data_IF_811327055643
#
_entry.id   IF_811327055643
#
_cell.length_a   1.000
_cell.length_b   1.000
_cell.length_c   1.000
_cell.angle_alpha   90.00
_cell.angle_beta   90.00
_cell.angle_gamma   90.00
#
_symmetry.space_group_name_H-M   'P 1'
#
loop_
_entity.id
_entity.type
_entity.pdbx_description
1 polymer ?
#
# COMPACT_ATOMS: atom_id res chain seq x y z
N UNK A 1 0.47 18.54 -13.26
CA UNK A 1 -0.18 17.59 -13.17
C UNK A 1 0.27 16.64 -13.76
N UNK A 2 0.15 15.40 -12.82
CA UNK A 2 0.87 13.95 -12.68
C UNK A 2 -0.22 12.90 -13.17
N UNK A 3 -0.10 12.29 -14.36
CA UNK A 3 -1.26 11.22 -14.17
C UNK A 3 -1.07 9.76 -13.24
N UNK A 4 -2.23 9.15 -12.86
CA UNK A 4 -2.11 7.87 -12.41
C UNK A 4 -2.58 7.10 -12.92
N UNK A 5 -2.40 5.32 -12.66
CA UNK A 5 -2.51 4.37 -13.23
C UNK A 5 -3.11 3.96 -12.40
N UNK A 6 -4.15 3.12 -12.61
CA UNK A 6 -5.29 2.83 -11.75
C UNK A 6 -5.80 1.39 -12.31
N UNK A 7 -5.46 0.10 -11.51
CA UNK A 7 -6.24 -1.08 -11.51
C UNK A 7 -7.26 -1.40 -11.74
N UNK A 8 -8.61 -1.04 -10.67
CA UNK A 8 -9.37 -0.94 -10.43
C UNK A 8 -9.78 0.05 -9.36
N UNK A 9 -11.47 0.19 -8.94
CA UNK A 9 -12.35 0.77 -7.86
C UNK A 9 -13.21 -0.03 -7.58
N UNK A 10 -12.81 0.13 -5.62
CA UNK A 10 -14.14 -0.66 -5.43
C UNK A 10 -15.22 0.60 -4.44
N UNK A 11 -16.39 0.62 -4.52
CA UNK A 11 -16.86 2.08 -4.25
C UNK A 11 -17.96 1.52 -2.34
N UNK A 12 -17.24 0.86 -1.86
CA UNK A 12 -18.20 0.42 -0.91
C UNK A 12 -17.27 -0.29 -0.08
N UNK A 13 -15.98 -0.19 0.24
CA UNK A 13 -14.79 -0.84 1.00
C UNK A 13 -15.00 -0.71 2.32
N UNK A 14 -15.05 -1.92 2.77
CA UNK A 14 -15.91 -1.81 4.46
C UNK A 14 -14.63 -2.15 5.59
N UNK A 15 -12.92 -3.07 4.97
CA UNK A 15 -11.98 -3.22 5.81
C UNK A 15 -11.09 -2.58 5.03
N UNK A 16 -10.68 -1.43 4.21
CA UNK A 16 -9.85 -0.51 4.21
C UNK A 16 -9.73 0.79 4.74
N UNK A 17 -10.26 1.09 6.10
CA UNK A 17 -9.65 1.89 6.26
C UNK A 17 -11.36 2.17 7.69
N UNK A 18 -11.51 3.34 7.95
CA UNK A 18 -12.97 3.63 8.76
C UNK A 18 -14.20 3.89 8.01
N UNK A 19 -15.04 3.17 8.07
CA UNK A 19 -16.18 3.82 7.96
C UNK A 19 -16.26 2.83 6.49
N UNK A 20 -17.57 3.24 5.37
CA UNK A 20 -17.81 3.23 4.24
C UNK A 20 -16.20 3.92 3.14
N UNK A 21 -15.58 3.25 2.48
CA UNK A 21 -14.76 4.09 1.66
C UNK A 21 -14.87 3.95 0.25
N UNK A 22 -14.21 4.92 -0.82
CA UNK A 22 -14.19 4.75 -2.14
C UNK A 22 -12.33 4.02 -2.04
N UNK A 23 -12.05 3.13 -2.41
CA UNK A 23 -11.17 2.51 -2.80
C UNK A 23 -10.21 2.08 -4.16
N UNK A 24 -9.28 2.88 -4.26
CA UNK A 24 -8.89 2.98 -5.21
C UNK A 24 -7.32 1.95 -5.57
N UNK A 25 -7.17 0.94 -5.78
CA UNK A 25 -6.97 -0.32 -6.41
C UNK A 25 -5.41 0.73 -7.65
N UNK A 26 -4.46 0.51 -6.85
CA UNK A 26 -3.29 1.50 -8.32
C UNK A 26 -2.35 0.52 -8.55
N UNK A 27 -1.87 0.50 -10.18
CA UNK A 27 -1.32 -0.51 -11.13
C UNK A 27 -0.35 -0.01 -10.40
N UNK A 28 1.06 -1.25 -10.72
CA UNK A 28 2.37 -1.12 -10.58
C UNK A 28 2.66 -2.05 -9.00
N UNK A 29 3.49 -3.08 -8.71
CA UNK A 29 3.97 -3.64 -7.66
C UNK A 29 5.13 -3.97 -7.74
N UNK A 30 6.23 -3.68 -7.12
CA UNK A 30 7.70 -4.47 -7.06
C UNK A 30 8.02 -5.33 -6.72
N UNK A 31 7.15 -6.18 -5.30
CA UNK A 31 6.95 -6.45 -4.17
C UNK A 31 6.14 -8.12 -5.13
N UNK A 32 6.75 -9.30 -4.82
CA UNK A 32 6.06 -10.57 -5.44
C UNK A 32 5.87 -11.41 -4.26
N UNK A 33 4.45 -10.84 -3.47
CA UNK A 33 4.20 -11.90 -2.09
C UNK A 33 3.50 -13.02 -2.60
N UNK A 34 4.16 -14.05 -2.34
CA UNK A 34 3.27 -15.53 -2.40
C UNK A 34 1.56 -15.37 -2.32
N UNK A 35 0.98 -14.81 -1.47
CA UNK A 35 -0.33 -14.35 -1.56
C UNK A 35 -0.81 -13.39 -1.93
N UNK A 36 -0.49 -12.78 -2.83
CA UNK A 36 -1.10 -11.73 -3.21
C UNK A 36 -2.48 -12.03 -4.03
N UNK A 37 -3.46 -10.79 -3.87
CA UNK A 37 -4.72 -11.02 -3.91
C UNK A 37 -4.71 -10.18 -5.42
N UNK A 38 -3.92 -9.33 -5.74
CA UNK A 38 -4.16 -8.76 -7.30
C UNK A 38 -2.63 -8.74 -7.96
N UNK A 39 -2.48 -9.95 -8.23
CA UNK A 39 -1.37 -10.46 -8.90
C UNK A 39 -1.06 -9.79 -10.44
N UNK A 40 -2.50 -9.10 -10.79
CA UNK A 40 -2.35 -8.51 -12.24
C UNK A 40 -1.62 -7.06 -11.86
N UNK A 41 -1.58 -6.18 -10.55
CA UNK A 41 -0.99 -4.81 -10.46
C UNK A 41 0.42 -5.06 -10.16
N UNK A 42 0.95 -6.34 -10.46
CA UNK A 42 2.50 -6.74 -10.78
C UNK A 42 3.01 -6.17 -12.12
N UNK A 43 2.17 -6.07 -12.72
CA UNK A 43 2.76 -4.96 -13.99
C UNK A 43 3.00 -3.57 -13.86
N UNK A 44 4.14 -2.73 -14.20
CA UNK A 44 4.40 -1.58 -14.04
C UNK A 44 4.08 -0.73 -15.30
N UNK A 45 3.23 0.22 -15.02
CA UNK A 45 2.70 0.88 -16.18
C UNK A 45 3.77 1.56 -17.19
N UNK A 46 3.84 1.53 -18.96
CA UNK A 46 4.63 2.50 -19.47
C UNK A 46 5.20 3.41 -19.03
N UNK A 47 5.95 4.24 -18.62
CA UNK A 47 6.54 5.71 -18.25
C UNK A 47 6.42 5.61 -16.57
N UNK A 48 5.93 4.89 -16.39
CA UNK A 48 6.09 5.38 -14.31
C UNK A 48 7.83 5.27 -13.88
N UNK A 49 8.21 6.45 -13.53
CA UNK A 49 8.71 6.45 -13.13
C UNK A 49 9.51 6.23 -11.42
N UNK A 50 10.50 4.86 -11.90
CA UNK A 50 10.66 3.43 -10.54
C UNK A 50 11.72 4.94 -9.41
N UNK A 51 11.46 4.45 -8.48
CA UNK A 51 12.65 4.98 -7.63
C UNK A 51 13.72 4.23 -7.71
N UNK A 52 14.98 5.04 -7.86
CA UNK A 52 15.98 4.39 -8.10
C UNK A 52 16.99 3.12 -8.11
N UNK A 53 17.23 2.50 -9.27
CA UNK A 53 18.13 1.07 -8.96
C UNK A 53 18.61 0.69 -7.87
N UNK A 54 19.22 1.00 -6.70
CA UNK A 54 19.32 0.83 -5.87
C UNK A 54 18.40 -0.07 -4.73
N UNK A 55 16.80 0.09 -5.36
CA UNK A 55 15.72 -0.04 -4.62
C UNK A 55 15.39 -1.08 -5.17
N UNK A 56 15.57 -2.03 -6.32
CA UNK A 56 16.13 -2.80 -7.39
C UNK A 56 16.84 -4.16 -6.58
N UNK A 57 16.26 -4.63 -6.04
CA UNK A 57 17.16 -6.25 -5.23
C UNK A 57 17.34 -6.87 -6.67
N UNK A 58 18.75 -7.71 -6.71
CA UNK A 58 18.80 -8.79 -7.73
C UNK A 58 18.03 -10.04 -7.84
N UNK A 59 16.66 -9.76 -7.01
CA UNK A 59 15.46 -10.98 -7.30
C UNK A 59 14.60 -9.89 -8.41
N UNK A 60 14.34 -8.66 -9.07
CA UNK A 60 13.43 -8.58 -9.73
C UNK A 60 13.59 -9.24 -11.04
N UNK A 61 14.94 -9.09 -11.91
CA UNK A 61 15.29 -9.36 -12.99
C UNK A 61 15.18 -10.91 -13.46
N UNK A 62 15.30 -12.02 -12.63
CA UNK A 62 15.34 -13.39 -12.40
C UNK A 62 14.02 -13.57 -12.31
N UNK A 63 12.68 -12.88 -12.41
CA UNK A 63 11.40 -13.41 -11.83
C UNK A 63 10.66 -12.67 -13.01
N UNK A 64 10.77 -12.14 -14.06
CA UNK A 64 10.05 -11.35 -15.13
C UNK A 64 10.14 -12.63 -16.33
N UNK A 65 10.75 -13.94 -16.62
CA UNK A 65 10.88 -14.78 -17.60
C UNK A 65 10.01 -15.85 -17.20
N UNK A 66 8.70 -15.66 -16.48
CA UNK A 66 8.09 -17.00 -16.30
C UNK A 66 6.93 -17.54 -15.73
N UNK A 67 6.04 -15.96 -15.00
CA UNK A 67 5.32 -15.83 -15.01
C UNK A 67 4.31 -15.26 -15.99
N UNK A 68 3.94 -16.72 -16.70
CA UNK A 68 2.28 -15.79 -17.61
C UNK A 68 1.38 -15.94 -16.46
N UNK A 69 1.18 -14.85 -15.81
CA UNK A 69 -0.65 -14.66 -15.52
C UNK A 69 -1.22 -14.70 -16.81
N UNK A 70 -1.80 -15.14 -16.46
CA UNK A 70 -3.26 -15.96 -17.65
C UNK A 70 -4.32 -14.70 -17.08
N UNK A 71 -3.98 -13.01 -17.30
CA UNK A 71 -4.99 -12.34 -16.77
C UNK A 71 -5.31 -11.91 -18.12
N UNK A 72 -6.95 -11.87 -18.30
CA UNK A 72 -7.78 -11.10 -19.41
C UNK A 72 -7.94 -9.48 -19.25
N UNK A 73 -7.50 -8.95 -18.62
CA UNK A 73 -7.14 -7.75 -17.76
C UNK A 73 -5.59 -6.83 -18.18
N UNK A 74 -5.49 -6.32 -18.84
CA UNK A 74 -3.60 -6.23 -18.97
C UNK A 74 -3.71 -4.31 -19.22
N UNK A 75 -5.21 -3.92 -18.77
CA UNK A 75 -5.60 -2.17 -19.38
C UNK A 75 -5.48 -1.78 -18.17
N UNK A 76 -4.52 -1.02 -17.32
CA UNK A 76 -4.33 0.24 -16.39
C UNK A 76 -4.75 1.03 -17.43
N UNK A 77 -6.01 1.99 -16.45
CA UNK A 77 -7.32 3.16 -16.40
C UNK A 77 -5.65 4.12 -16.32
N UNK A 78 -5.85 5.24 -17.36
CA UNK A 78 -4.92 6.44 -16.79
C UNK A 78 -5.78 7.04 -16.67
N UNK A 79 -5.92 8.08 -15.50
CA UNK A 79 -6.53 8.94 -14.90
C UNK A 79 -5.80 10.34 -14.06
N UNK A 80 -6.62 11.24 -14.32
CA UNK A 80 -6.07 12.75 -13.78
C UNK A 80 -6.84 12.88 -12.16
N UNK A 81 -6.11 13.77 -11.43
CA UNK A 81 -5.95 13.13 -9.58
C UNK A 81 -8.00 13.89 -9.83
N UNK A 82 -8.02 15.46 -10.47
CA UNK A 82 -9.78 15.77 -10.94
C UNK A 82 -10.60 15.07 -11.30
N UNK A 83 -10.56 14.14 -11.95
CA UNK A 83 -11.36 13.34 -12.77
C UNK A 83 -11.43 12.00 -11.63
N UNK A 84 -10.27 11.24 -11.13
CA UNK A 84 -10.50 10.06 -10.02
C UNK A 84 -11.61 11.27 -9.17
N UNK A 85 -11.10 12.12 -7.89
CA UNK A 85 -11.99 13.01 -7.35
C UNK A 85 -13.47 12.97 -7.93
N UNK A 86 -13.62 13.30 -9.02
CA UNK A 86 -14.93 13.72 -9.61
C UNK A 86 -15.96 12.40 -9.57
N UNK A 87 -15.27 11.14 -9.44
CA UNK A 87 -15.32 9.51 -9.66
C UNK A 87 -16.14 9.44 -7.68
N UNK A 88 -14.89 9.59 -7.11
CA UNK A 88 -15.19 9.71 -5.47
C UNK A 88 -16.38 10.21 -5.23
N UNK A 89 -16.57 11.34 -5.46
CA UNK A 89 -18.01 12.33 -4.83
C UNK A 89 -18.90 11.85 -5.21
N UNK A 90 -18.90 10.97 -6.26
CA UNK A 90 -20.66 10.17 -6.16
C UNK A 90 -20.63 9.59 -5.63
N UNK A 91 -20.07 9.11 -4.47
CA UNK A 91 -20.03 8.04 -3.58
C UNK A 91 -20.00 8.48 -2.49
N UNK A 92 -20.07 10.39 -2.21
CA UNK A 92 -19.88 10.74 -0.63
C UNK A 92 -20.61 10.71 0.06
N UNK A 93 -22.62 10.31 -0.49
CA UNK A 93 -23.56 9.89 0.74
C UNK A 93 -23.26 9.16 0.98
N UNK A 94 -22.64 8.08 0.92
CA UNK A 94 -22.18 6.68 1.30
C UNK A 94 -21.10 6.65 2.61
N UNK A 95 -20.21 7.87 3.10
CA UNK A 95 -18.78 7.99 3.64
C UNK A 95 -19.16 8.74 4.84
N UNK A 96 -20.56 8.05 5.94
CA UNK A 96 -20.94 8.05 6.85
C UNK A 96 -20.12 7.79 8.02
N UNK A 97 -19.69 8.09 9.29
CA UNK A 97 -19.15 7.20 10.15
C UNK A 97 -17.95 7.45 10.17
N UNK A 98 -17.01 8.49 9.31
CA UNK A 98 -15.65 8.32 9.51
C UNK A 98 -14.95 7.97 7.59
N UNK A 99 -16.22 7.38 6.80
CA UNK A 99 -15.45 7.07 5.74
C UNK A 99 -14.94 8.39 4.69
N UNK A 100 -14.39 7.33 3.65
CA UNK A 100 -13.79 8.40 2.66
C UNK A 100 -12.97 7.97 1.70
N UNK A 101 -12.23 8.33 0.84
CA UNK A 101 -11.29 7.74 -0.05
C UNK A 101 -9.68 6.73 1.04
N UNK A 102 -10.03 5.87 0.22
CA UNK A 102 -8.40 5.00 0.41
C UNK A 102 -7.70 4.10 -1.05
N UNK A 103 -6.68 4.41 -0.89
CA UNK A 103 -5.70 4.24 -1.78
C UNK A 103 -4.67 2.86 -1.62
N UNK A 104 -4.85 2.28 -2.21
CA UNK A 104 -4.54 0.98 -2.17
C UNK A 104 -3.56 0.39 -3.34
N UNK A 105 -3.57 -1.39 -3.10
CA UNK A 105 -3.39 -2.01 -4.81
C UNK A 105 -2.37 -2.82 -4.79
N UNK A 106 -1.69 -1.98 -5.98
CA UNK A 106 0.03 -2.74 -5.89
C UNK A 106 0.76 -1.66 -4.64
N UNK A 107 1.55 -1.36 -5.19
CA UNK A 107 2.36 -0.45 -4.26
C UNK A 107 1.88 1.24 -4.36
N UNK A 108 0.89 1.87 -4.28
CA UNK A 108 0.48 3.60 -4.29
C UNK A 108 2.09 4.22 -4.09
N UNK A 109 3.20 4.21 -3.43
CA UNK A 109 3.66 4.78 -3.36
C UNK A 109 5.03 4.98 -4.60
N UNK A 110 5.04 4.06 -5.46
CA UNK A 110 5.45 3.97 -6.38
C UNK A 110 4.65 5.31 -7.76
N UNK A 111 3.63 5.55 -7.28
CA UNK A 111 2.98 6.83 -7.80
C UNK A 111 3.12 7.97 -6.68
N UNK A 112 3.80 8.40 -5.87
CA UNK A 112 3.57 9.27 -4.93
C UNK A 112 3.26 11.06 -5.35
N UNK A 113 3.78 11.33 -6.61
CA UNK A 113 3.18 12.38 -7.12
C UNK A 113 2.00 12.35 -7.65
N UNK A 114 1.85 11.61 -7.95
CA UNK A 114 -0.25 11.67 -8.38
C UNK A 114 -0.76 11.57 -7.17
N UNK A 115 -0.57 11.16 -6.00
CA UNK A 115 -1.36 10.86 -4.64
C UNK A 115 -0.73 11.88 -4.07
N UNK A 116 0.07 12.54 -3.65
CA UNK A 116 -0.26 13.96 -3.52
C UNK A 116 -1.30 14.93 -4.09
N UNK A 117 -0.75 15.19 -5.33
CA UNK A 117 -2.17 15.66 -5.60
C UNK A 117 -3.46 15.07 -5.87
N UNK A 118 -3.58 14.21 -5.90
CA UNK A 118 -4.71 13.35 -5.34
C UNK A 118 -5.75 13.95 -3.91
N UNK A 119 -4.71 13.58 -2.89
CA UNK A 119 -4.78 13.69 -1.59
C UNK A 119 -5.30 14.95 -1.35
N UNK A 120 -4.52 15.86 -1.70
CA UNK A 120 -4.67 17.61 -1.65
C UNK A 120 -6.19 17.69 -2.13
N UNK A 121 -6.26 17.74 -2.56
CA UNK A 121 -7.72 17.98 -4.04
C UNK A 121 -9.14 17.08 -2.41
N UNK A 122 -8.52 15.93 -2.43
CA UNK A 122 -9.51 15.42 -1.26
C UNK A 122 -9.61 16.43 0.20
N UNK A 123 -8.39 16.93 0.35
CA UNK A 123 -7.97 17.57 2.05
C UNK A 123 -8.91 18.81 1.40
N UNK A 124 -8.99 19.73 0.39
CA UNK A 124 -9.95 20.88 0.13
C UNK A 124 -11.31 20.01 0.16
N UNK A 125 -11.84 19.21 -0.10
CA UNK A 125 -13.16 19.04 0.14
C UNK A 125 -13.96 18.24 1.55
N UNK A 126 -12.95 18.15 1.95
CA UNK A 126 -12.95 17.76 3.81
C UNK A 126 -12.79 16.07 3.68
N UNK A 127 -12.68 15.33 2.64
CA UNK A 127 -12.25 13.76 2.77
C UNK A 127 -11.36 13.48 3.70
N UNK A 128 -11.61 12.51 4.07
CA UNK A 128 -10.47 11.48 5.15
C UNK A 128 -10.16 10.71 3.89
N UNK A 129 -8.33 10.93 4.28
CA UNK A 129 -7.83 9.60 3.25
C UNK A 129 -7.25 9.01 3.64
N UNK A 130 -6.70 7.78 3.47
CA UNK A 130 -6.43 6.68 3.65
C UNK A 130 -5.23 6.12 2.91
N UNK A 131 -3.73 6.12 3.16
CA UNK A 131 -3.02 5.36 2.35
C UNK A 131 -2.44 3.74 2.98
N UNK A 132 -2.82 2.63 1.90
CA UNK A 132 -2.86 1.16 1.94
C UNK A 132 -1.26 0.86 1.40
N UNK A 133 -0.73 0.39 2.34
CA UNK A 133 0.68 0.02 1.45
C UNK A 133 1.73 -0.53 1.86
N UNK A 134 2.67 -1.53 1.21
CA UNK A 134 3.02 -2.40 2.09
C UNK A 134 4.45 -1.32 2.78
N UNK A 135 4.77 -0.28 2.35
CA UNK A 135 5.77 0.60 2.68
C UNK A 135 7.08 -0.03 2.27
N UNK A 136 7.51 -0.54 1.12
CA UNK A 136 8.23 -1.10 0.58
C UNK A 136 9.41 -0.33 -0.13
N UNK A 137 9.00 0.80 -1.29
CA UNK A 137 10.00 1.91 -1.82
C UNK A 137 10.25 2.47 -0.82
N UNK A 138 9.93 2.76 0.69
CA UNK A 138 10.45 3.75 1.34
C UNK A 138 12.07 3.65 1.59
N UNK A 139 12.44 4.96 1.52
CA UNK A 139 13.76 5.70 1.83
C UNK A 139 13.68 7.26 2.08
N UNK A 140 14.86 7.77 3.08
CA UNK A 140 15.42 8.62 3.02
C UNK A 140 15.97 9.21 1.87
N UNK A 141 16.30 8.80 0.60
CA UNK A 141 17.21 9.34 -0.37
C UNK A 141 15.62 10.78 -1.01
N UNK A 142 16.24 11.73 -1.45
CA UNK A 142 15.47 12.74 -2.17
C UNK A 142 15.79 12.34 -3.86
N UNK A 143 14.74 12.38 -4.69
CA UNK A 143 13.75 12.65 -4.36
C UNK A 143 12.25 12.60 -3.53
N UNK A 144 12.50 11.03 -3.25
CA UNK A 144 11.25 10.03 -3.24
C UNK A 144 10.81 10.84 -1.41
N UNK A 145 11.72 11.33 -0.81
CA UNK A 145 11.66 11.58 0.89
C UNK A 145 10.40 12.77 0.85
N UNK A 146 10.97 13.57 -0.06
CA UNK A 146 10.55 15.12 -0.10
C UNK A 146 8.73 14.61 -0.31
N UNK A 147 8.69 13.96 -1.85
CA UNK A 147 7.42 13.72 -1.73
C UNK A 147 6.69 12.48 -1.09
N UNK A 148 7.33 12.05 -0.44
CA UNK A 148 6.68 11.10 0.40
C UNK A 148 6.09 12.07 1.64
N UNK A 149 6.88 12.86 2.38
CA UNK A 149 6.15 14.28 3.28
C UNK A 149 5.54 14.93 2.91
N UNK A 150 5.05 15.32 1.82
CA UNK A 150 4.25 16.36 1.11
C UNK A 150 2.71 15.12 1.39
N UNK A 151 2.90 13.83 1.00
CA UNK A 151 1.83 12.99 0.65
C UNK A 151 1.45 12.64 1.83
N UNK A 152 2.16 12.53 2.89
CA UNK A 152 1.71 12.22 4.65
C UNK A 152 1.45 13.45 5.14
N UNK A 153 1.27 14.78 4.87
CA UNK A 153 0.82 15.70 4.92
C UNK A 153 -1.02 15.91 5.06
N UNK A 154 -1.35 15.32 3.46
CA UNK A 154 -2.72 15.07 2.90
C UNK A 154 -2.69 13.40 3.43
N UNK A 155 -2.66 12.59 4.41
CA UNK A 155 -2.59 11.27 4.53
C UNK A 155 -3.54 11.33 6.03
N UNK A 156 -5.03 10.83 6.27
CA UNK A 156 -5.51 11.07 7.69
C UNK A 156 -4.99 9.74 8.74
N UNK A 157 -4.80 8.67 7.53
CA UNK A 157 -4.66 7.41 7.74
C UNK A 157 -3.69 6.61 7.46
N UNK A 158 -2.73 6.08 8.17
CA UNK A 158 -1.56 4.57 6.88
C UNK A 158 -2.45 3.54 7.28
N UNK A 159 -2.24 2.59 6.66
CA UNK A 159 -2.71 1.28 6.93
C UNK A 159 -1.36 0.48 6.33
N UNK A 160 -0.83 0.17 7.41
CA UNK A 160 0.88 -0.80 6.81
C UNK A 160 1.04 -2.52 7.15
N UNK A 161 0.81 -2.88 5.67
CA UNK A 161 1.19 -4.38 5.86
C UNK A 161 2.43 -4.56 6.26
N UNK A 162 2.36 -5.15 7.44
CA UNK A 162 3.55 -6.30 8.41
C UNK A 162 3.67 -7.75 8.07
N UNK A 163 4.22 -8.67 6.48
CA UNK A 163 4.14 -9.61 6.22
C UNK A 163 4.83 -10.54 6.76
N UNK A 164 5.94 -10.59 7.39
CA UNK A 164 6.67 -10.85 8.33
C UNK A 164 7.86 -10.49 9.23
N UNK A 165 7.75 -10.39 10.75
CA UNK A 165 9.13 -10.22 10.86
C UNK A 165 10.69 -10.28 10.79
N UNK A 166 10.80 -11.50 10.48
CA UNK A 166 12.15 -12.03 10.38
C UNK A 166 12.37 -11.46 8.58
N UNK A 167 13.63 -10.90 8.51
CA UNK A 167 13.97 -10.39 7.33
C UNK A 167 14.04 -11.33 5.41
N UNK A 168 14.49 -12.30 6.36
CA UNK A 168 14.59 -13.55 5.45
C UNK A 168 13.88 -14.01 5.14
N UNK A 169 12.71 -13.91 5.69
CA UNK A 169 11.54 -15.01 5.57
C UNK A 169 10.21 -13.91 4.80
N UNK A 170 10.53 -12.57 5.42
CA UNK A 170 10.08 -11.47 4.33
C UNK A 170 10.21 -11.41 3.20
N UNK A 171 11.82 -11.64 2.80
CA UNK A 171 12.52 -12.00 1.16
C UNK A 171 11.87 -13.41 0.91
N UNK A 172 11.54 -14.33 1.52
CA UNK A 172 11.39 -15.91 0.23
C UNK A 172 9.45 -15.55 0.67
N UNK A 173 8.77 -14.66 1.30
CA UNK A 173 7.67 -14.58 1.01
C UNK A 173 6.91 -13.91 0.05
N UNK A 174 7.51 -12.52 -0.04
CA UNK A 174 7.27 -10.95 -0.66
C UNK A 174 8.27 -10.64 -1.53
N UNK A 175 9.50 -11.16 -1.73
CA UNK A 175 10.87 -10.70 -2.93
C UNK A 175 11.51 -10.22 -2.24
N UNK A 176 11.52 -9.70 -1.25
CA UNK A 176 12.12 -7.90 -0.44
C UNK A 176 12.26 -8.21 0.87
N UNK A 177 13.32 -7.43 1.68
CA UNK A 177 13.70 -7.64 3.10
C UNK A 177 12.50 -6.97 3.45
N UNK A 178 12.27 -7.06 5.07
CA UNK A 178 11.31 -5.77 5.52
C UNK A 178 12.02 -4.34 6.10
N UNK A 179 13.20 -4.69 6.03
CA UNK A 179 13.86 -3.00 6.16
C UNK A 179 13.11 -2.11 6.23
N UNK A 180 13.00 -1.91 4.85
CA UNK A 180 12.45 -0.46 4.89
C UNK A 180 10.93 -0.10 5.36
N UNK A 181 10.37 -1.07 5.17
CA UNK A 181 9.02 -1.32 5.59
C UNK A 181 9.04 -1.02 7.28
N UNK A 182 9.77 -1.38 7.85
CA UNK A 182 10.03 -1.26 9.33
C UNK A 182 10.82 0.15 9.66
N UNK A 183 11.49 0.35 8.55
CA UNK A 183 12.12 2.03 9.11
C UNK A 183 10.94 2.66 8.67
N UNK A 184 10.19 2.54 7.65
CA UNK A 184 8.86 3.43 7.70
C UNK A 184 7.73 3.78 8.51
N UNK A 185 7.38 2.22 9.31
CA UNK A 185 7.08 1.91 10.79
C UNK A 185 7.34 3.25 11.38
N UNK A 186 8.64 3.04 11.88
CA UNK A 186 9.08 4.34 12.88
C UNK A 186 9.24 5.49 12.23
N UNK A 187 9.14 5.92 10.87
CA UNK A 187 9.19 7.53 10.59
C UNK A 187 7.79 7.76 10.60
N UNK A 188 6.93 6.78 10.81
CA UNK A 188 4.97 7.47 11.02
C UNK A 188 5.31 7.28 11.99
N UNK A 189 5.94 7.05 13.22
CA UNK A 189 6.07 7.10 14.75
C UNK A 189 6.70 8.39 14.79
N UNK A 190 7.56 8.40 14.54
CA UNK A 190 8.71 10.15 14.69
C UNK A 190 7.42 10.88 14.22
N UNK A 191 6.92 11.02 13.85
CA UNK A 191 5.91 12.05 12.82
C UNK A 191 4.72 12.17 13.48
N UNK A 192 4.49 11.05 14.48
CA UNK A 192 3.18 10.64 14.97
C UNK A 192 1.79 10.86 14.23
N UNK A 193 2.30 10.12 12.73
CA UNK A 193 1.09 9.45 12.02
C UNK A 193 -0.33 8.40 12.42
N UNK A 194 -1.21 8.94 12.57
CA UNK A 194 -1.92 7.63 12.97
C UNK A 194 -1.70 6.55 11.64
N UNK A 195 -1.33 5.38 12.63
CA UNK A 195 -1.38 4.30 11.37
C UNK A 195 -2.27 2.96 12.80
N UNK A 196 -2.85 2.14 11.01
CA UNK A 196 -3.60 0.81 11.59
C UNK A 196 -2.37 -0.03 10.81
N UNK A 197 -2.12 -1.35 11.93
CA UNK A 197 -1.07 -2.44 11.04
C UNK A 197 -2.09 -3.54 10.87
N UNK A 198 -1.59 -3.86 9.59
CA UNK A 198 -2.64 -5.38 8.63
C UNK A 198 -1.59 -6.63 8.96
N UNK A 199 -1.69 -7.37 9.51
CA UNK A 199 -1.37 -8.72 8.87
C UNK A 199 -2.10 -9.97 8.70
N UNK A 200 -0.99 -10.65 7.41
CA UNK A 200 -2.06 -11.70 6.93
C UNK A 200 -1.69 -12.67 7.66
N UNK A 201 -2.70 -13.58 7.95
CA UNK A 201 -2.42 -14.58 8.62
C UNK A 201 -2.58 -15.63 7.80
N UNK A 202 -1.94 -16.73 7.39
CA UNK A 202 -1.06 -17.81 6.37
C UNK A 202 -0.91 -19.14 6.79
N UNK A 203 -1.78 -19.75 7.06
CA UNK A 203 -1.02 -21.41 8.00
C UNK A 203 0.16 -21.62 7.51
N UNK A 204 0.55 -21.70 8.54
CA UNK A 204 2.18 -22.30 8.07
C UNK A 204 3.40 -21.95 7.45
N UNK A 205 2.94 -20.44 6.98
CA UNK A 205 3.72 -19.71 6.91
C UNK A 205 4.15 -18.01 7.72
N UNK A 206 2.55 -17.36 7.62
CA UNK A 206 3.08 -16.25 8.76
C UNK A 206 2.46 -16.40 10.39
N UNK A 207 1.64 -17.64 10.70
CA UNK A 207 0.74 -17.92 11.52
C UNK A 207 2.09 -18.08 12.61
N UNK A 208 3.31 -18.55 12.47
CA UNK A 208 4.02 -19.21 13.61
C UNK A 208 4.25 -17.99 14.96
N UNK A 209 3.93 -19.45 15.57
CA UNK A 209 4.13 -18.15 17.16
C UNK A 209 4.89 -16.83 17.40
N UNK A 210 6.55 -17.15 16.83
CA UNK A 210 7.53 -16.39 17.09
C UNK A 210 7.56 -15.08 16.02
N UNK A 211 6.93 -15.83 15.00
CA UNK A 211 6.54 -14.72 13.76
C UNK A 211 5.36 -13.33 15.18
N UNK A 212 4.66 -14.12 15.33
CA UNK A 212 3.46 -13.04 15.62
C UNK A 212 4.33 -12.24 17.47
N UNK A 213 4.86 -13.05 18.19
CA UNK A 213 5.68 -12.30 19.16
C UNK A 213 6.32 -11.48 18.50
N UNK A 214 7.55 -11.56 17.47
CA UNK A 214 8.26 -10.53 17.11
C UNK A 214 7.65 -9.40 16.73
N UNK A 215 6.34 -9.57 16.33
CA UNK A 215 5.65 -8.54 15.73
C UNK A 215 4.98 -7.42 16.53
N UNK A 216 4.51 -8.11 17.45
CA UNK A 216 3.91 -7.53 19.05
C UNK A 216 5.09 -6.89 19.59
N UNK A 217 6.10 -7.80 19.74
CA UNK A 217 7.47 -7.01 20.61
C UNK A 217 7.64 -5.44 19.67
N UNK A 218 7.94 -6.15 17.67
CA UNK A 218 8.29 -4.73 17.60
C UNK A 218 7.18 -3.23 17.27
N UNK A 219 5.51 -3.88 17.53
CA UNK A 219 4.80 -2.70 17.43
C UNK A 219 4.55 -2.16 19.23
N UNK A 220 4.55 -2.94 20.41
CA UNK A 220 4.59 -2.25 21.44
C UNK A 220 6.23 -1.21 21.81
N UNK A 221 7.04 -1.02 20.41
CA UNK A 221 8.24 -0.15 20.76
C UNK A 221 7.67 1.41 20.00
N UNK A 222 6.16 1.55 19.05
CA UNK A 222 5.29 2.30 18.89
C UNK A 222 4.49 2.89 19.29
N UNK A 223 4.33 4.37 19.16
CA UNK A 223 3.57 4.87 20.10
C UNK A 223 1.92 5.02 19.01
N UNK A 224 2.11 5.18 17.47
CA UNK A 224 1.52 5.65 16.70
C UNK A 224 -0.41 4.75 16.36
N UNK A 225 -0.04 3.72 16.66
CA UNK A 225 -0.42 2.12 16.51
C UNK A 225 -1.73 2.47 17.16
N UNK A 226 -2.65 2.77 16.69
CA UNK A 226 -4.17 2.63 16.72
C UNK A 226 -4.83 1.47 16.74
N UNK A 227 -4.71 0.65 15.97
CA UNK A 227 -5.15 -0.82 15.44
C UNK A 227 -4.58 -2.06 15.09
N UNK A 228 -4.58 -3.05 15.10
CA UNK A 228 -3.86 -4.26 14.45
C UNK A 228 -5.13 -5.20 13.71
N UNK A 229 -4.87 -5.10 12.44
CA UNK A 229 -5.96 -6.06 11.71
C UNK A 229 -5.39 -7.64 11.59
N UNK A 230 -5.91 -8.61 11.75
CA UNK A 230 -5.69 -9.68 11.46
C UNK A 230 -6.80 -9.60 10.57
N UNK A 231 -5.82 -10.41 9.23
CA UNK A 231 -6.74 -10.88 7.87
C UNK A 231 -6.52 -12.83 7.60
N UNK A 232 -7.19 -13.42 7.95
CA UNK A 232 -7.61 -14.50 7.65
C UNK A 232 -7.57 -15.32 5.95
N UNK A 233 -6.66 -15.72 5.56
CA UNK A 233 -6.83 -16.26 4.21
C UNK A 233 -6.51 -17.89 4.53
N UNK A 234 -7.89 -18.40 4.21
CA UNK A 234 -7.95 -19.97 3.86
C UNK A 234 -8.07 -20.03 2.17
N UNK A 235 -6.60 -20.56 2.00
CA UNK A 235 -6.18 -21.17 0.77
C UNK A 235 -6.83 -22.25 0.76
N UNK A 236 -7.76 -22.74 -0.10
CA UNK A 236 -7.88 -24.03 -0.65
C UNK A 236 -7.22 -24.50 -1.88
N UNK A 237 -6.14 -25.20 -1.02
CA UNK A 237 -5.32 -25.60 -2.00
C UNK A 237 -6.00 -26.87 -2.74
#
# INVERSE_FOLDING_TARGET
MHTGYIHSIDTFGSVDGPGVRFVVFMQGCLMRCRYCHNPDTWVLPKGLPLPDASTRTSGASALSEGVSCPSKHTGSQEITPEALLRQALRYRSYWRGGGGITVSGGEPLLQADFLCEFFQLAKEQHIHTTLDTAGQPFTTAEPFFSRLTTLLEHTDLVILDLKHIDPEKHRLLAGHSNESILSFARFLDQIHKPMWVRHVLVPGITDAPANLHGIRAFLDTLSNVEKVGENFYLFHI
#
